data_IF_329433713306
#
_entry.id   IF_329433713306
#
_cell.length_a   1.000
_cell.length_b   1.000
_cell.length_c   1.000
_cell.angle_alpha   90.00
_cell.angle_beta   90.00
_cell.angle_gamma   90.00
#
_symmetry.space_group_name_H-M   'P 1'
#
loop_
_entity.id
_entity.type
_entity.pdbx_description
1 polymer ?
#
# COMPACT_ATOMS: atom_id res chain seq x y z
N UNK A 1 -8.64 -21.38 -1.44
CA UNK A 1 -8.73 -20.45 -1.62
C UNK A 1 -9.19 -19.86 -2.78
N UNK A 2 -10.78 -18.85 -2.91
CA UNK A 2 -11.18 -18.52 -4.24
C UNK A 2 -10.83 -17.02 -4.38
N UNK A 3 -9.51 -17.17 -5.56
CA UNK A 3 -9.06 -15.83 -6.37
C UNK A 3 -10.20 -14.81 -6.23
N UNK A 4 -11.42 -14.88 -6.27
CA UNK A 4 -12.24 -13.31 -6.43
C UNK A 4 -12.71 -12.98 -4.53
N UNK A 5 -12.52 -13.76 -3.89
CA UNK A 5 -13.15 -13.63 -2.60
C UNK A 5 -11.91 -13.39 -1.92
N UNK A 6 -11.64 -11.74 -1.61
CA UNK A 6 -10.65 -11.00 -0.85
C UNK A 6 -11.14 -11.06 0.58
N UNK A 7 -10.31 -10.67 1.36
CA UNK A 7 -10.22 -10.51 2.98
C UNK A 7 -11.15 -8.59 2.57
N UNK A 8 -12.04 -8.31 3.84
CA UNK A 8 -12.50 -6.98 4.12
C UNK A 8 -11.42 -5.72 3.64
N UNK A 9 -10.01 -6.54 4.27
CA UNK A 9 -8.67 -5.32 4.43
C UNK A 9 -8.18 -5.18 3.04
N UNK A 10 -8.25 -6.13 2.49
CA UNK A 10 -7.80 -6.18 1.07
C UNK A 10 -8.60 -5.49 0.07
N UNK A 11 -9.96 -5.60 0.08
CA UNK A 11 -10.78 -4.88 -0.93
C UNK A 11 -10.76 -3.50 -0.16
N UNK A 12 -10.68 -2.93 1.17
CA UNK A 12 -10.42 -1.45 1.61
C UNK A 12 -8.99 -1.32 0.85
N UNK A 13 -7.75 -1.79 1.02
CA UNK A 13 -6.32 -1.03 0.70
C UNK A 13 -6.91 -1.28 -0.96
N UNK A 14 -7.59 -1.81 -1.75
CA UNK A 14 -7.69 -1.61 -2.99
C UNK A 14 -8.62 -0.43 -3.53
N UNK A 15 -9.69 -0.16 -2.55
CA UNK A 15 -10.33 1.30 -2.44
C UNK A 15 -9.40 2.41 -2.50
N UNK A 16 -8.51 2.36 -1.73
CA UNK A 16 -6.87 3.66 -1.02
C UNK A 16 -6.28 3.58 -2.40
N UNK A 17 -5.89 2.49 -3.07
CA UNK A 17 -5.50 2.65 -3.87
C UNK A 17 -5.66 3.08 -5.50
N UNK A 18 -6.89 3.23 -5.02
CA UNK A 18 -7.65 3.67 -6.83
C UNK A 18 -8.18 5.47 -6.58
N UNK A 19 -8.27 5.63 -5.05
CA UNK A 19 -8.41 6.82 -5.06
C UNK A 19 -7.10 7.84 -4.87
N UNK A 20 -5.73 7.16 -4.66
CA UNK A 20 -4.52 7.31 -5.00
C UNK A 20 -4.13 7.46 -6.43
N UNK A 21 -4.29 6.77 -7.21
CA UNK A 21 -4.14 6.68 -8.23
C UNK A 21 -5.10 8.14 -9.20
N UNK A 22 -6.52 7.98 -8.54
CA UNK A 22 -7.31 9.03 -9.21
C UNK A 22 -6.55 10.68 -8.56
N UNK A 23 -6.72 10.53 -7.36
CA UNK A 23 -5.91 12.29 -6.93
C UNK A 23 -5.05 12.10 -8.01
N UNK A 24 -3.84 11.11 -8.61
CA UNK A 24 -2.50 11.54 -9.07
C UNK A 24 -2.66 11.46 -10.95
N UNK A 25 -4.27 11.36 -10.57
CA UNK A 25 -4.82 11.87 -12.68
C UNK A 25 -4.37 10.47 -13.69
N UNK A 26 -3.62 9.33 -12.76
CA UNK A 26 -3.04 8.30 -13.47
C UNK A 26 -4.03 7.55 -14.12
N UNK A 27 -4.55 7.02 -15.25
CA UNK A 27 -5.05 5.64 -15.46
C UNK A 27 -5.15 4.89 -15.11
N UNK A 28 -4.38 3.82 -14.47
CA UNK A 28 -4.32 2.69 -13.93
C UNK A 28 -3.81 2.85 -12.41
N UNK A 29 -4.52 1.97 -11.89
CA UNK A 29 -3.92 1.60 -10.41
C UNK A 29 -2.28 0.78 -10.51
N UNK A 30 -1.11 1.51 -10.29
CA UNK A 30 -0.16 0.92 -10.17
C UNK A 30 0.22 0.44 -8.75
N UNK A 31 1.12 -0.46 -8.58
CA UNK A 31 1.59 -0.58 -7.36
C UNK A 31 2.10 0.33 -6.73
N UNK A 32 2.67 1.27 -6.84
CA UNK A 32 2.87 2.16 -6.54
C UNK A 32 2.10 2.71 -5.07
N UNK A 33 0.51 2.64 -5.76
CA UNK A 33 -0.57 3.01 -5.01
C UNK A 33 -0.73 2.27 -3.79
N UNK A 34 -0.79 1.07 -4.07
CA UNK A 34 -0.77 -0.05 -3.46
C UNK A 34 0.19 0.06 -1.99
N UNK A 35 1.54 0.30 -2.10
CA UNK A 35 2.11 0.42 -1.32
C UNK A 35 2.27 2.27 -1.17
N UNK A 36 1.46 2.99 -1.00
CA UNK A 36 0.66 4.01 -0.55
C UNK A 36 -0.01 3.64 0.74
N UNK A 37 -1.54 2.66 0.31
CA UNK A 37 -2.41 2.37 1.41
C UNK A 37 -1.91 1.10 2.21
N UNK A 38 -0.91 0.67 1.89
CA UNK A 38 -0.42 -0.06 2.79
C UNK A 38 0.50 0.81 3.94
N UNK A 39 1.27 1.63 3.79
CA UNK A 39 2.01 2.18 4.49
C UNK A 39 1.24 3.07 5.18
N UNK A 40 0.44 3.66 5.01
CA UNK A 40 -0.33 4.45 5.67
C UNK A 40 -0.93 4.37 6.61
N UNK A 41 -1.62 2.71 6.48
CA UNK A 41 -2.53 1.91 7.17
C UNK A 41 -1.26 1.12 8.37
N UNK A 42 -1.02 1.66 9.55
CA UNK A 42 0.20 1.43 10.69
C UNK A 42 0.19 0.08 11.26
N UNK A 43 -1.37 0.06 11.68
CA UNK A 43 -1.07 -1.74 11.60
C UNK A 43 -1.41 -3.00 10.84
N UNK A 44 -1.05 -2.38 9.76
CA UNK A 44 -0.75 -3.11 8.86
C UNK A 44 0.09 -4.80 8.47
N UNK A 45 0.14 -6.00 8.66
CA UNK A 45 1.25 -7.09 8.70
C UNK A 45 2.08 -6.99 7.48
N UNK A 46 2.18 -6.14 6.59
CA UNK A 46 3.07 -5.88 5.77
C UNK A 46 4.11 -5.13 6.21
N UNK A 47 4.29 -4.10 6.99
CA UNK A 47 4.51 -3.33 8.07
C UNK A 47 5.11 -4.44 8.79
N UNK A 48 4.81 -5.06 9.85
CA UNK A 48 5.36 -5.75 10.67
C UNK A 48 6.54 -7.13 10.43
N UNK A 49 6.05 -7.28 8.64
CA UNK A 49 7.25 -8.14 8.16
C UNK A 49 7.93 -7.71 7.52
N UNK A 50 8.31 -6.86 7.55
CA UNK A 50 9.14 -5.64 6.98
C UNK A 50 10.06 -5.54 8.10
N UNK A 51 9.75 -5.22 9.43
CA UNK A 51 10.33 -5.28 10.69
C UNK A 51 11.08 -6.55 10.73
N UNK A 52 10.02 -7.74 10.78
CA UNK A 52 10.68 -9.45 10.97
C UNK A 52 11.44 -9.43 9.94
N UNK A 53 11.88 -8.78 8.78
CA UNK A 53 13.26 -9.16 8.01
C UNK A 53 14.22 -8.21 7.91
N UNK A 54 14.28 -7.34 9.15
CA UNK A 54 15.11 -6.52 9.26
C UNK A 54 15.27 -5.24 8.64
N UNK A 55 14.06 -4.85 8.10
CA UNK A 55 13.81 -3.77 6.27
C UNK A 55 13.67 -2.44 7.89
N UNK A 56 14.35 -1.79 7.27
CA UNK A 56 14.15 -0.09 8.06
C UNK A 56 12.93 0.30 7.35
N UNK A 57 11.68 0.30 7.84
CA UNK A 57 10.34 0.95 7.99
C UNK A 57 10.01 2.56 7.67
N UNK A 58 10.94 2.78 8.70
CA UNK A 58 11.01 4.62 7.80
C UNK A 58 11.62 4.93 7.28
N UNK A 59 12.38 4.46 6.42
CA UNK A 59 12.90 4.43 5.55
C UNK A 59 12.11 4.35 4.04
N UNK A 60 11.67 3.36 4.32
CA UNK A 60 10.40 1.95 3.47
C UNK A 60 9.51 3.61 3.32
N UNK A 61 8.87 4.21 4.19
CA UNK A 61 7.96 5.22 3.94
C UNK A 61 8.26 6.01 3.51
N UNK A 62 9.59 6.68 3.93
CA UNK A 62 9.96 7.53 3.29
C UNK A 62 10.35 7.57 1.56
N UNK A 63 10.70 6.82 1.14
CA UNK A 63 10.91 6.43 0.17
C UNK A 63 9.57 6.21 -1.14
N UNK A 64 8.56 5.09 -0.25
CA UNK A 64 7.27 5.01 -1.39
C UNK A 64 6.92 6.79 -1.58
N UNK A 65 6.77 7.90 0.20
CA UNK A 65 6.36 9.03 0.17
C UNK A 65 7.07 10.04 -0.70
N UNK A 66 8.33 9.88 -1.18
CA UNK A 66 9.17 10.25 -1.94
C UNK A 66 9.03 10.65 -3.56
N UNK A 67 8.51 9.12 -4.05
CA UNK A 67 8.15 8.69 -5.22
C UNK A 67 6.42 9.38 -4.96
N UNK A 68 5.96 9.68 -4.23
CA UNK A 68 4.49 10.29 -4.71
C UNK A 68 4.70 11.56 -5.22
N UNK A 69 5.64 12.30 -5.09
CA UNK A 69 6.17 13.40 -6.01
C UNK A 69 6.09 13.23 -7.95
#
# INVERSE_FOLDING_TARGET
MDPNKWTDATVQMFKESQEKAFERKNAYIMPIHMMNAIVEEESNIIIRIVEMMGGDVSKMKKEIQERNE
#
